data_IF_227043785406
#
_entry.id   IF_227043785406
#
_cell.length_a   1.000
_cell.length_b   1.000
_cell.length_c   1.000
_cell.angle_alpha   90.00
_cell.angle_beta   90.00
_cell.angle_gamma   90.00
#
_symmetry.space_group_name_H-M   'P 1'
#
loop_
_entity.id
_entity.type
_entity.pdbx_description
1 polymer ?
#
# COMPACT_ATOMS: atom_id res chain seq x y z
N UNK A 1 26.62 4.84 -4.71
CA UNK A 1 27.27 3.38 -4.90
C UNK A 1 26.59 2.91 -5.63
N UNK A 2 26.64 2.31 -7.22
CA UNK A 2 25.79 1.62 -8.00
C UNK A 2 25.72 0.29 -7.44
N UNK A 3 26.44 -0.20 -6.80
CA UNK A 3 26.77 -1.71 -5.70
C UNK A 3 25.41 -1.75 -4.74
N UNK A 4 24.85 -0.59 -4.82
CA UNK A 4 23.68 -0.71 -3.67
C UNK A 4 21.97 -0.70 -4.68
N UNK A 5 22.13 -0.64 -5.92
CA UNK A 5 20.46 -0.97 -6.66
C UNK A 5 20.38 -2.28 -6.69
N UNK A 6 19.00 -2.32 -6.54
CA UNK A 6 18.30 -3.57 -6.26
C UNK A 6 18.48 -4.41 -7.67
N UNK A 7 18.89 -3.95 -8.93
CA UNK A 7 19.35 -4.48 -9.92
C UNK A 7 20.36 -4.31 -10.37
N UNK A 8 21.57 -4.72 -8.96
CA UNK A 8 22.96 -5.13 -9.22
C UNK A 8 22.79 -6.62 -8.83
N UNK A 9 23.55 -7.36 -9.59
CA UNK A 9 23.23 -8.99 -9.02
C UNK A 9 24.16 -9.19 -8.10
N UNK A 10 24.95 -8.54 -7.72
CA UNK A 10 26.03 -8.41 -6.47
C UNK A 10 25.22 -7.53 -5.21
N UNK A 11 24.11 -7.05 -5.55
CA UNK A 11 23.45 -6.60 -3.82
C UNK A 11 23.44 -7.17 -2.93
N UNK A 12 23.45 -8.24 -2.68
CA UNK A 12 22.99 -9.22 -2.00
C UNK A 12 24.19 -9.03 -0.68
N UNK A 13 25.49 -9.27 -1.91
CA UNK A 13 26.67 -9.33 -1.06
C UNK A 13 27.10 -7.73 -0.70
N UNK A 14 27.35 -7.03 -0.97
CA UNK A 14 27.94 -5.73 -0.78
C UNK A 14 26.63 -5.43 0.56
N UNK A 15 25.50 -5.65 0.23
CA UNK A 15 24.41 -5.12 1.65
C UNK A 15 24.85 -5.76 3.08
N UNK A 16 25.28 -7.29 2.51
CA UNK A 16 25.48 -7.81 3.93
C UNK A 16 26.74 -7.07 3.97
N UNK A 17 27.26 -6.82 3.52
CA UNK A 17 29.11 -6.65 3.68
C UNK A 17 28.45 -4.96 4.87
N UNK A 18 27.80 -4.77 4.39
CA UNK A 18 27.73 -3.08 4.46
C UNK A 18 26.75 -3.41 6.16
N UNK A 19 25.91 -4.36 6.11
CA UNK A 19 24.85 -5.26 7.57
C UNK A 19 25.62 -5.36 8.33
N UNK A 20 26.71 -5.86 8.12
CA UNK A 20 27.98 -6.30 9.03
C UNK A 20 29.00 -5.63 9.34
N UNK A 21 29.44 -4.20 9.00
CA UNK A 21 30.25 -3.03 9.11
C UNK A 21 29.57 -2.42 10.09
N UNK A 22 28.12 -1.88 9.69
CA UNK A 22 27.46 -0.98 10.94
C UNK A 22 26.60 -2.14 11.88
N UNK A 23 26.53 -3.53 12.14
CA UNK A 23 26.15 -4.26 13.06
C UNK A 23 25.03 -3.91 12.96
N UNK A 24 23.99 -4.05 12.02
CA UNK A 24 22.52 -3.71 11.38
C UNK A 24 21.65 -4.98 11.80
N UNK A 25 20.98 -4.97 12.93
CA UNK A 25 20.23 -6.27 13.08
C UNK A 25 19.20 -6.44 12.13
N UNK A 26 18.26 -5.38 12.12
CA UNK A 26 16.92 -4.68 11.76
C UNK A 26 16.89 -4.06 10.35
N UNK A 27 16.25 -4.47 9.10
CA UNK A 27 15.88 -3.34 7.96
C UNK A 27 14.63 -3.00 7.80
N UNK A 28 14.03 -1.96 8.16
CA UNK A 28 12.72 -1.35 7.67
C UNK A 28 12.53 -0.78 6.43
N UNK A 29 12.02 -1.64 5.21
CA UNK A 29 11.83 -0.49 4.33
C UNK A 29 10.08 -0.05 4.27
N UNK A 30 10.55 0.95 3.41
CA UNK A 30 9.97 2.21 3.13
C UNK A 30 9.31 2.04 1.84
N UNK A 31 9.81 1.29 0.65
CA UNK A 31 9.74 1.64 -0.72
C UNK A 31 8.87 0.09 -1.29
N UNK A 32 7.75 -0.01 -1.58
CA UNK A 32 7.06 -1.20 -2.52
C UNK A 32 8.73 -2.00 -2.75
N UNK A 33 8.93 -1.80 -3.99
CA UNK A 33 10.14 -2.51 -4.44
C UNK A 33 11.15 -3.23 -3.54
N UNK A 34 11.63 -2.37 -2.94
CA UNK A 34 12.84 -3.01 -1.74
C UNK A 34 11.97 -3.33 -0.83
N UNK A 35 10.92 -3.52 -0.06
CA UNK A 35 10.44 -4.52 0.70
C UNK A 35 9.83 -5.88 0.01
N UNK A 36 9.03 -5.85 -1.03
CA UNK A 36 8.85 -7.05 -2.14
C UNK A 36 10.38 -7.80 -2.13
N UNK A 37 11.70 -6.99 -2.71
CA UNK A 37 12.70 -7.46 -2.95
C UNK A 37 13.32 -8.13 -1.84
N UNK A 38 13.56 -7.72 -0.87
CA UNK A 38 14.27 -7.75 0.82
C UNK A 38 13.07 -8.95 1.31
N UNK A 39 12.04 -8.85 0.93
CA UNK A 39 11.13 -10.25 1.97
C UNK A 39 11.55 -11.49 1.11
N UNK A 40 11.62 -11.28 -0.40
CA UNK A 40 12.14 -12.59 -1.64
C UNK A 40 13.08 -12.98 -1.28
N UNK A 41 14.35 -12.14 -0.95
CA UNK A 41 15.66 -12.95 -0.43
C UNK A 41 16.04 -12.65 1.09
N UNK A 42 15.10 -12.42 2.10
CA UNK A 42 15.22 -12.52 3.30
C UNK A 42 16.28 -13.71 4.17
N UNK A 43 16.46 -15.12 2.85
CA UNK A 43 17.10 -15.96 3.98
C UNK A 43 18.98 -16.11 3.47
N UNK A 44 19.02 -14.96 2.12
CA UNK A 44 19.93 -14.48 2.16
C UNK A 44 20.55 -13.41 2.71
N UNK A 45 19.72 -12.59 3.88
CA UNK A 45 20.60 -11.59 4.06
C UNK A 45 20.53 -11.50 5.77
N UNK A 46 21.42 -11.04 6.10
CA UNK A 46 22.15 -10.89 7.67
C UNK A 46 21.58 -10.18 8.78
N UNK A 47 20.57 -9.39 8.11
CA UNK A 47 19.47 -8.77 9.17
C UNK A 47 18.12 -9.66 9.48
N UNK A 48 17.14 -9.13 10.08
CA UNK A 48 15.86 -9.02 9.76
C UNK A 48 15.26 -8.04 9.17
N UNK A 49 14.32 -8.80 8.31
CA UNK A 49 13.65 -7.44 7.09
C UNK A 49 12.23 -7.50 8.53
N UNK A 50 11.65 -6.24 8.38
CA UNK A 50 10.46 -5.80 8.73
C UNK A 50 9.28 -5.53 7.94
N UNK A 51 8.76 -6.76 7.07
CA UNK A 51 8.03 -7.05 6.46
C UNK A 51 7.12 -8.06 6.22
N UNK A 52 6.37 -7.76 5.93
CA UNK A 52 4.95 -8.69 5.57
C UNK A 52 5.80 -10.24 4.60
N UNK A 53 4.78 -11.54 4.70
CA UNK A 53 5.35 -12.33 3.87
C UNK A 53 5.19 -12.22 2.20
N UNK A 54 6.86 -12.68 1.92
CA UNK A 54 6.40 -12.65 0.11
C UNK A 54 5.51 -12.74 -0.60
N UNK A 55 4.48 -13.59 -0.60
CA UNK A 55 3.26 -13.73 -0.79
C UNK A 55 2.17 -12.30 -0.95
N UNK A 56 2.37 -11.90 0.14
CA UNK A 56 1.53 -11.02 0.86
C UNK A 56 2.13 -9.36 0.04
N UNK A 57 3.89 -9.26 0.35
CA UNK A 57 4.41 -8.44 -0.80
C UNK A 57 3.96 -8.38 -2.02
N UNK A 58 4.02 -9.55 -2.67
CA UNK A 58 3.85 -9.70 -4.08
C UNK A 58 2.77 -9.06 -4.24
N UNK A 59 1.63 -9.65 -4.07
CA UNK A 59 -0.13 -9.37 -4.15
C UNK A 59 -0.43 -7.70 -4.17
N UNK A 60 0.76 -7.09 -3.01
CA UNK A 60 0.38 -5.88 -2.62
C UNK A 60 0.89 -4.95 -3.87
N UNK A 61 1.85 -4.92 -4.38
CA UNK A 61 3.05 -4.57 -5.18
C UNK A 61 2.15 -4.34 -6.49
N UNK A 62 1.39 -5.30 -7.31
CA UNK A 62 1.30 -5.33 -8.17
C UNK A 62 -1.01 -5.67 -8.70
N UNK A 63 -1.20 -4.48 -9.06
CA UNK A 63 -2.30 -4.19 -8.85
C UNK A 63 -3.49 -5.64 -9.47
N UNK A 64 -2.90 -5.76 -10.25
CA UNK A 64 -3.84 -6.92 -10.85
C UNK A 64 -3.70 -8.32 -10.27
N UNK A 65 -2.62 -8.85 -9.51
CA UNK A 65 -2.77 -9.35 -8.36
C UNK A 65 -3.60 -9.05 -6.73
N UNK A 66 -3.50 -7.88 -6.68
CA UNK A 66 -4.70 -7.47 -5.99
C UNK A 66 -5.92 -7.57 -5.84
N UNK A 67 -6.47 -6.82 -7.32
CA UNK A 67 -7.62 -7.12 -7.92
C UNK A 67 -7.98 -8.74 -8.30
N UNK A 68 -7.01 -9.37 -8.82
CA UNK A 68 -7.62 -10.82 -9.34
C UNK A 68 -7.85 -11.88 -7.44
N UNK A 69 -6.87 -11.17 -6.47
CA UNK A 69 -7.15 -11.90 -5.00
C UNK A 69 -8.29 -11.44 -4.44
N UNK A 70 -8.84 -10.49 -4.84
CA UNK A 70 -10.26 -9.83 -4.09
C UNK A 70 -11.27 -9.51 -5.07
N UNK A 71 -10.92 -10.41 -6.06
CA UNK A 71 -12.36 -10.43 -7.14
C UNK A 71 -13.98 -10.41 -6.76
N UNK A 72 -13.73 -11.09 -5.62
CA UNK A 72 -15.07 -11.90 -4.97
C UNK A 72 -15.57 -10.64 -3.91
N UNK A 73 -15.03 -9.34 -3.44
CA UNK A 73 -15.61 -8.68 -2.37
C UNK A 73 -16.10 -7.52 -3.38
N UNK A 74 -17.11 -7.38 -2.73
CA UNK A 74 -17.60 -5.72 -3.26
C UNK A 74 -16.88 -4.75 -3.14
N UNK A 75 -15.78 -4.35 -2.23
CA UNK A 75 -14.65 -3.10 -2.60
C UNK A 75 -13.47 -3.28 -3.40
N UNK A 76 -13.64 -4.80 -4.34
CA UNK A 76 -12.71 -4.78 -5.87
C UNK A 76 -13.35 -4.02 -6.47
N UNK A 77 -12.51 -3.20 -7.12
CA UNK A 77 -13.29 -1.93 -8.49
C UNK A 77 -13.49 -3.14 -9.77
N UNK A 78 -14.79 -3.00 -10.39
CA UNK A 78 -14.67 -3.81 -11.80
C UNK A 78 -13.47 -3.62 -12.47
N UNK A 79 -12.82 -4.75 -12.89
CA UNK A 79 -11.52 -4.97 -13.76
C UNK A 79 -11.88 -5.30 -15.13
N UNK A 80 -11.96 -4.37 -15.96
CA UNK A 80 -11.95 -4.99 -17.62
C UNK A 80 -10.74 -5.66 -18.14
N UNK A 81 -11.34 -6.18 -19.51
CA UNK A 81 -10.30 -6.71 -20.38
C UNK A 81 -10.04 -5.82 -21.49
N UNK A 82 -9.02 -5.06 -22.17
CA UNK A 82 -9.23 -4.04 -23.30
C UNK A 82 -9.72 -5.01 -24.57
N UNK A 83 -9.90 -6.17 -24.51
CA UNK A 83 -10.60 -6.95 -25.57
C UNK A 83 -12.16 -7.05 -25.16
N UNK A 84 -12.97 -6.08 -24.02
CA UNK A 84 -14.41 -6.39 -23.63
C UNK A 84 -14.91 -5.41 -24.35
N UNK A 85 -16.15 -5.70 -24.84
CA UNK A 85 -16.94 -5.07 -25.28
C UNK A 85 -18.02 -4.69 -24.79
N UNK A 86 -17.99 -5.07 -23.06
CA UNK A 86 -19.14 -4.24 -22.23
C UNK A 86 -18.52 -3.52 -21.32
N UNK A 87 -17.11 -2.50 -21.08
CA UNK A 87 -16.59 -1.37 -20.90
C UNK A 87 -17.57 -0.61 -20.63
N UNK A 88 -18.11 -0.15 -19.40
CA UNK A 88 -18.83 0.66 -19.40
C UNK A 88 -17.79 2.03 -18.92
N UNK A 89 -17.77 3.61 -19.93
CA UNK A 89 -16.85 4.03 -19.70
C UNK A 89 -17.78 5.23 -18.54
N UNK A 90 -16.95 6.38 -18.36
CA UNK A 90 -15.77 6.30 -18.32
C UNK A 90 -15.04 5.56 -17.86
N UNK A 91 -13.75 4.81 -17.99
CA UNK A 91 -12.69 4.04 -17.05
C UNK A 91 -11.52 4.86 -16.53
N UNK A 92 -10.97 4.51 -16.06
CA UNK A 92 -9.72 4.54 -14.95
C UNK A 92 -8.69 3.57 -15.39
N UNK A 93 -7.49 4.15 -16.24
CA UNK A 93 -6.28 3.35 -16.85
C UNK A 93 -4.93 3.59 -15.70
N UNK A 94 -3.99 2.79 -15.30
CA UNK A 94 -2.82 2.97 -14.42
C UNK A 94 -2.29 1.78 -14.89
N UNK A 95 -0.54 1.88 -14.53
CA UNK A 95 0.34 1.14 -14.75
C UNK A 95 -0.39 -0.08 -13.74
N UNK A 96 0.10 -1.05 -14.06
CA UNK A 96 0.19 -2.63 -13.00
C UNK A 96 1.07 -2.31 -11.91
N UNK A 97 2.29 -1.67 -12.33
CA UNK A 97 3.25 -1.59 -10.97
C UNK A 97 3.49 -0.42 -10.86
N UNK A 98 3.01 1.06 -11.11
CA UNK A 98 2.96 2.02 -11.08
C UNK A 98 2.87 2.60 -9.51
N UNK A 99 3.46 3.95 -9.28
CA UNK A 99 3.72 4.74 -8.18
C UNK A 99 3.55 5.73 -7.94
N UNK A 100 2.80 6.72 -7.02
CA UNK A 100 3.08 8.35 -7.10
C UNK A 100 1.87 8.22 -8.13
N UNK A 101 0.89 8.03 -8.48
CA UNK A 101 -0.30 8.38 -9.26
C UNK A 101 -0.16 8.95 -10.72
N UNK A 102 1.79 8.36 -11.39
CA UNK A 102 2.04 9.11 -12.18
C UNK A 102 1.29 7.60 -13.45
N UNK A 103 1.17 8.12 -14.74
CA UNK A 103 0.41 7.57 -15.84
C UNK A 103 -0.79 7.25 -15.82
N UNK A 104 -1.92 7.37 -14.78
CA UNK A 104 -3.15 7.71 -14.56
C UNK A 104 -3.86 8.30 -15.39
N UNK A 105 -4.92 7.59 -16.44
CA UNK A 105 -5.23 7.93 -17.37
C UNK A 105 -7.11 7.76 -17.06
N UNK A 106 -7.92 8.70 -17.47
CA UNK A 106 -9.15 8.66 -17.49
C UNK A 106 -9.51 8.54 -19.37
N UNK A 107 -10.52 7.67 -19.37
CA UNK A 107 -11.09 7.06 -21.08
C UNK A 107 -12.39 7.46 -21.29
N UNK A 108 -12.80 8.08 -21.79
CA UNK A 108 -14.75 8.45 -22.18
C UNK A 108 -15.05 7.42 -23.04
N UNK A 109 -14.41 6.88 -24.22
CA UNK A 109 -14.38 5.67 -25.25
C UNK A 109 -13.66 5.00 -25.65
N UNK A 110 -13.61 4.26 -26.40
CA UNK A 110 -13.03 3.19 -27.02
C UNK A 110 -11.65 3.99 -27.91
N UNK A 111 -11.81 5.09 -28.52
CA UNK A 111 -10.83 5.73 -29.07
C UNK A 111 -9.81 6.50 -28.11
N UNK A 112 -10.10 6.75 -27.18
CA UNK A 112 -9.11 7.18 -25.49
C UNK A 112 -9.08 5.97 -25.53
N UNK A 113 -9.38 5.15 -25.31
CA UNK A 113 -9.01 4.14 -24.22
C UNK A 113 -7.59 3.77 -25.55
N UNK A 114 -7.90 3.27 -26.28
CA UNK A 114 -6.82 2.28 -28.03
C UNK A 114 -6.15 3.56 -27.76
N UNK A 115 -6.04 4.57 -27.84
CA UNK A 115 -4.91 5.87 -27.82
C UNK A 115 -3.92 5.42 -26.39
N UNK A 116 -4.37 5.13 -25.31
CA UNK A 116 -3.54 5.23 -24.17
C UNK A 116 -2.74 3.79 -24.23
N UNK A 117 -3.52 2.66 -24.62
CA UNK A 117 -2.68 1.50 -24.46
C UNK A 117 -2.19 1.13 -26.08
N UNK A 118 -1.96 2.31 -26.99
CA UNK A 118 -0.65 2.09 -28.33
C UNK A 118 0.15 2.97 -27.69
N UNK A 119 0.24 3.74 -26.87
CA UNK A 119 1.42 4.57 -25.51
C UNK A 119 2.03 4.12 -24.60
N UNK A 120 1.12 3.22 -23.55
CA UNK A 120 1.62 3.29 -22.69
C UNK A 120 1.72 1.37 -22.12
N UNK A 121 2.77 1.02 -21.65
CA UNK A 121 2.66 -0.50 -21.58
C UNK A 121 2.01 -0.60 -20.35
N UNK A 122 1.74 -2.18 -19.96
CA UNK A 122 1.15 -2.69 -18.58
C UNK A 122 0.22 -1.78 -18.18
N UNK A 123 -0.70 -1.26 -18.89
CA UNK A 123 -1.71 -0.66 -18.24
C UNK A 123 -2.89 -1.74 -17.59
N UNK A 124 -3.52 -1.20 -16.48
CA UNK A 124 -4.95 -1.98 -16.16
C UNK A 124 -6.09 -1.13 -16.18
N UNK A 125 -7.11 -1.59 -16.54
CA UNK A 125 -8.49 -0.44 -16.89
C UNK A 125 -9.35 -1.61 -15.71
N UNK A 126 -9.74 -0.24 -14.98
CA UNK A 126 -10.67 -0.10 -13.88
C UNK A 126 -11.80 0.55 -13.93
N UNK A 127 -12.97 0.60 -13.13
CA UNK A 127 -14.13 1.47 -13.72
C UNK A 127 -13.79 2.86 -12.65
N UNK A 128 -14.19 4.05 -13.29
CA UNK A 128 -13.63 5.36 -12.46
C UNK A 128 -14.52 5.10 -11.53
N UNK A 129 -13.45 6.10 -10.43
CA UNK A 129 -14.20 6.27 -9.33
C UNK A 129 -14.09 7.54 -9.13
N UNK A 130 -15.77 8.09 -8.80
CA UNK A 130 -15.67 9.50 -9.09
C UNK A 130 -15.72 10.49 -7.63
N UNK A 131 -16.09 9.94 -6.55
CA UNK A 131 -15.72 9.77 -5.27
C UNK A 131 -14.58 10.48 -4.10
N UNK A 132 -14.92 10.68 -3.11
CA UNK A 132 -13.84 10.75 -2.03
C UNK A 132 -12.95 9.47 -2.02
N UNK A 133 -11.73 9.94 -2.04
CA UNK A 133 -10.47 9.13 -1.81
C UNK A 133 -9.76 9.10 -0.18
N UNK A 134 -9.63 8.29 0.86
CA UNK A 134 -8.74 8.04 1.56
C UNK A 134 -7.91 7.57 1.67
N UNK A 135 -6.40 7.48 2.54
CA UNK A 135 -5.49 6.45 2.91
C UNK A 135 -6.56 5.64 4.40
N UNK A 136 -5.92 4.51 4.41
CA UNK A 136 -6.18 3.55 5.93
C UNK A 136 -5.44 2.86 6.27
N UNK A 137 -4.56 3.46 7.34
CA UNK A 137 -3.50 3.30 8.13
C UNK A 137 -3.53 2.24 8.92
N UNK A 138 -3.04 0.88 8.85
CA UNK A 138 -2.98 -0.26 10.22
C UNK A 138 -1.69 -0.65 10.44
N UNK A 139 -2.46 -1.38 11.80
CA UNK A 139 -1.03 -2.07 11.71
C UNK A 139 -1.94 -3.65 12.88
N UNK A 140 -0.95 -4.84 12.29
CA UNK A 140 -1.39 -5.94 12.77
C UNK A 140 -0.05 -6.45 13.22
N UNK A 141 -0.49 -7.71 14.53
CA UNK A 141 0.51 -8.02 15.57
C UNK A 141 0.96 -8.82 14.88
N UNK A 142 2.13 -9.69 15.20
CA UNK A 142 3.18 -10.70 14.76
C UNK A 142 2.22 -12.30 15.74
N UNK A 143 0.99 -12.12 15.86
CA UNK A 143 -0.06 -13.28 16.33
C UNK A 143 -1.45 -13.08 14.71
N UNK A 144 -1.13 -11.73 14.14
CA UNK A 144 -2.44 -11.37 13.21
C UNK A 144 -3.29 -10.85 13.56
N UNK A 145 -3.23 -9.93 15.11
CA UNK A 145 -4.27 -9.61 15.42
C UNK A 145 -4.26 -7.95 14.64
N UNK A 146 -5.44 -7.72 13.50
CA UNK A 146 -5.24 -5.87 13.35
C UNK A 146 -5.75 -5.22 14.83
N UNK A 147 -4.14 -4.42 15.61
CA UNK A 147 -4.52 -3.62 16.52
C UNK A 147 -5.07 -2.71 16.00
N UNK A 148 -4.77 -1.75 15.11
CA UNK A 148 -5.08 -0.58 14.61
C UNK A 148 -5.98 -0.29 12.92
N UNK A 149 -6.24 0.98 13.11
CA UNK A 149 -7.56 1.11 11.24
C UNK A 149 -7.50 2.68 11.84
N UNK A 150 -6.87 3.39 10.96
CA UNK A 150 -7.00 4.71 11.24
C UNK A 150 -6.74 5.63 9.77
N UNK A 151 -8.02 5.64 9.42
CA UNK A 151 -8.47 6.16 8.11
C UNK A 151 -8.13 7.50 8.10
N UNK A 152 -7.87 8.08 6.92
CA UNK A 152 -7.41 9.90 7.00
C UNK A 152 -7.16 10.35 5.55
N UNK A 153 -8.05 11.54 5.47
CA UNK A 153 -7.95 12.30 3.92
C UNK A 153 -6.77 12.12 3.28
N UNK A 154 -7.40 12.74 1.73
CA UNK A 154 -6.04 12.81 0.85
C UNK A 154 -5.77 14.08 0.60
N UNK A 155 -5.18 15.04 1.38
CA UNK A 155 -5.41 16.74 0.96
C UNK A 155 -4.08 16.82 0.09
N UNK A 156 -4.02 18.31 -0.88
CA UNK A 156 -2.68 18.42 -0.93
C UNK A 156 -1.63 17.67 -1.96
N UNK A 157 -2.26 16.54 -2.88
CA UNK A 157 -1.00 15.22 -3.43
C UNK A 157 -0.15 15.84 -4.06
N UNK A 158 0.73 15.70 -3.55
CA UNK A 158 2.14 15.81 -4.87
C UNK A 158 2.34 14.59 -5.26
N UNK A 159 3.02 13.99 -6.57
CA UNK A 159 3.61 12.82 -6.58
C UNK A 159 2.68 11.89 -6.02
N UNK A 160 1.72 11.84 -5.81
CA UNK A 160 0.93 10.59 -5.53
C UNK A 160 0.69 10.95 -4.13
N UNK A 161 1.66 11.81 -3.51
CA UNK A 161 2.01 11.59 -1.60
C UNK A 161 1.17 12.86 -1.57
N UNK A 162 0.32 12.41 -0.36
CA UNK A 162 -0.30 13.32 0.69
C UNK A 162 0.35 13.91 0.94
N UNK A 163 0.44 15.64 0.80
CA UNK A 163 0.81 16.58 1.89
C UNK A 163 0.18 17.13 3.20
N UNK A 164 -0.92 17.14 3.10
CA UNK A 164 -1.94 17.12 4.12
C UNK A 164 -2.69 16.36 4.52
N UNK A 165 -3.37 15.67 5.79
CA UNK A 165 -4.25 14.60 5.94
C UNK A 165 -4.71 14.88 7.07
N UNK A 166 -6.35 14.98 7.41
CA UNK A 166 -6.82 14.73 8.47
C UNK A 166 -7.56 13.29 8.71
N UNK A 167 -7.19 13.16 10.16
CA UNK A 167 -8.08 11.44 10.80
C UNK A 167 -9.46 11.84 10.36
N UNK A 168 -9.77 10.58 10.04
CA UNK A 168 -11.38 10.93 9.59
C UNK A 168 -12.14 9.62 11.07
N UNK A 169 -13.29 9.45 11.11
CA UNK A 169 -14.11 8.68 11.62
C UNK A 169 -14.11 7.06 11.13
N UNK A 170 -13.63 5.59 11.75
CA UNK A 170 -13.25 4.89 11.70
C UNK A 170 -15.37 3.96 11.25
N UNK A 171 -15.36 4.26 9.81
CA UNK A 171 -16.56 3.62 9.74
C UNK A 171 -16.89 1.74 9.98
N UNK A 172 -18.04 1.28 10.16
CA UNK A 172 -18.12 -0.21 9.84
C UNK A 172 -17.84 -1.27 8.10
N UNK A 173 -17.84 -0.34 7.40
CA UNK A 173 -17.43 -0.21 5.70
C UNK A 173 -15.22 -0.71 6.08
N UNK A 174 -15.08 0.58 6.33
CA UNK A 174 -13.55 0.95 5.91
C UNK A 174 -13.33 -0.63 6.90
N UNK A 175 -13.61 -0.62 8.43
CA UNK A 175 -13.53 -1.67 9.61
C UNK A 175 -13.12 -3.30 8.84
N UNK A 176 -14.83 -3.30 8.31
CA UNK A 176 -15.02 -4.49 7.50
C UNK A 176 -14.01 -4.86 6.15
N UNK A 177 -13.36 -4.00 5.46
CA UNK A 177 -12.48 -3.77 4.12
C UNK A 177 -10.91 -4.11 5.30
N UNK A 178 -10.63 -3.49 6.32
CA UNK A 178 -9.42 -3.50 6.87
C UNK A 178 -9.51 -5.11 7.55
N UNK A 179 -10.16 -5.81 7.84
CA UNK A 179 -9.95 -6.82 8.50
C UNK A 179 -9.93 -8.04 7.44
N UNK A 180 -10.78 -7.97 6.52
CA UNK A 180 -10.46 -8.79 5.11
C UNK A 180 -9.37 -8.66 4.36
N UNK A 181 -8.69 -7.41 4.25
CA UNK A 181 -7.51 -7.90 3.69
C UNK A 181 -6.49 -8.26 4.61
N UNK A 182 -6.37 -8.26 5.73
CA UNK A 182 -5.61 -8.54 6.41
C UNK A 182 -6.01 -10.00 7.06
N UNK A 183 -6.74 -10.42 7.22
CA UNK A 183 -7.03 -12.34 7.14
C UNK A 183 -7.15 -12.56 6.15
N UNK A 184 -6.94 -11.74 4.90
CA UNK A 184 -6.43 -12.81 3.49
C UNK A 184 -5.23 -12.74 3.05
N UNK A 185 -4.52 -11.71 3.74
CA UNK A 185 -2.81 -11.70 3.22
C UNK A 185 -1.91 -11.65 4.53
N UNK A 186 -3.12 -11.96 5.83
CA UNK A 186 -1.82 -11.99 6.87
C UNK A 186 -0.52 -10.97 7.29
N UNK A 187 -0.82 -10.12 6.74
CA UNK A 187 -0.17 -8.23 7.36
C UNK A 187 0.44 -8.84 8.40
N UNK A 188 1.92 -8.30 8.22
CA UNK A 188 2.58 -8.08 9.52
C UNK A 188 2.91 -6.59 9.48
N UNK A 189 3.16 -6.42 10.89
CA UNK A 189 3.03 -4.93 11.32
C UNK A 189 2.68 -3.51 10.89
N UNK A 190 3.47 -2.59 10.14
CA UNK A 190 2.62 -1.46 9.63
C UNK A 190 2.39 -1.29 8.17
N UNK A 191 1.18 -1.42 7.80
CA UNK A 191 0.51 -1.41 6.49
C UNK A 191 -0.37 -0.43 5.86
N UNK A 192 -1.15 -0.18 4.96
CA UNK A 192 -2.11 0.65 4.88
C UNK A 192 -2.98 0.44 3.44
N UNK A 193 -3.67 0.76 3.11
CA UNK A 193 -4.38 0.88 1.75
C UNK A 193 -5.11 2.02 1.74
N UNK A 194 -5.33 2.27 -0.17
CA UNK A 194 -6.28 3.31 -0.21
C UNK A 194 -7.14 2.96 -0.77
N UNK A 195 -8.69 3.66 -0.74
CA UNK A 195 -9.70 3.47 -0.77
C UNK A 195 -10.17 4.38 -1.77
N UNK A 196 -11.09 4.57 -2.58
CA UNK A 196 -12.17 5.86 -2.93
C UNK A 196 -13.72 5.52 -3.56
N UNK A 197 -14.63 6.16 -3.38
CA UNK A 197 -15.97 5.82 -3.55
C UNK A 197 -16.38 5.65 -4.94
N UNK A 198 -17.18 4.68 -5.40
CA UNK A 198 -18.05 4.57 -6.50
C UNK A 198 -18.97 5.40 -6.86
N UNK A 199 -19.65 5.81 -8.05
CA UNK A 199 -20.57 6.14 -7.87
C UNK A 199 -22.39 6.26 -6.97
N UNK A 200 -21.82 4.96 -5.96
CA UNK A 200 -22.83 4.81 -5.39
C UNK A 200 -22.34 4.65 -3.84
N UNK A 201 -21.52 5.52 -4.10
CA UNK A 201 -20.73 6.07 -2.81
C UNK A 201 -20.37 4.47 -1.58
N UNK A 202 -19.92 3.75 -2.23
CA UNK A 202 -19.02 2.38 -1.71
C UNK A 202 -17.43 2.20 -2.19
N UNK A 203 -17.16 2.20 -1.06
CA UNK A 203 -15.30 2.36 -1.22
C UNK A 203 -14.86 0.77 -1.90
N UNK A 204 -14.20 1.80 -2.81
CA UNK A 204 -13.50 0.32 -3.83
C UNK A 204 -11.55 0.81 -3.29
N UNK A 205 -11.00 -0.69 -3.56
CA UNK A 205 -9.81 -0.49 -3.36
C UNK A 205 -8.79 -0.29 -4.56
N UNK A 206 -7.93 0.68 -4.20
CA UNK A 206 -7.34 1.71 -5.26
C UNK A 206 -5.57 0.44 -5.17
N UNK A 207 -4.96 0.49 -3.66
CA UNK A 207 -4.01 0.26 -3.51
C UNK A 207 -3.61 -0.57 -2.32
N UNK A 208 -2.99 -1.04 -2.22
CA UNK A 208 -2.37 -1.80 -1.03
C UNK A 208 -0.71 -1.54 -0.90
N UNK A 209 -0.14 -1.59 0.29
CA UNK A 209 1.06 -1.38 0.76
C UNK A 209 1.31 -2.30 1.93
N UNK A 210 2.19 -3.33 1.96
CA UNK A 210 2.88 -3.97 3.38
C UNK A 210 3.58 -3.33 4.34
N UNK A 211 3.92 -1.78 3.76
CA UNK A 211 4.89 -0.98 4.39
C UNK A 211 4.07 0.23 5.30
N UNK A 212 5.34 0.69 6.11
CA UNK A 212 4.79 2.14 6.44
C UNK A 212 4.48 3.13 5.38
N UNK A 213 3.62 4.09 5.35
CA UNK A 213 3.42 5.32 4.47
C UNK A 213 4.26 6.83 5.24
N UNK A 214 4.40 7.19 4.14
CA UNK A 214 5.24 8.45 4.57
C UNK A 214 4.03 9.40 5.54
N UNK A 215 2.92 9.53 4.87
CA UNK A 215 2.21 10.43 6.26
C UNK A 215 1.44 9.63 7.03
N UNK A 216 1.60 8.18 7.13
CA UNK A 216 1.43 7.73 8.89
C UNK A 216 1.80 8.63 10.01
N UNK A 217 3.05 9.04 9.97
CA UNK A 217 3.05 9.85 10.48
C UNK A 217 1.93 10.85 11.87
N UNK A 218 0.80 11.03 10.67
CA UNK A 218 -0.54 11.81 11.25
C UNK A 218 -0.99 11.05 12.39
N UNK A 219 -0.76 9.73 13.02
CA UNK A 219 -0.76 8.97 14.25
C UNK A 219 0.11 9.34 15.49
N UNK A 220 1.19 9.75 14.56
CA UNK A 220 1.97 10.19 15.66
C UNK A 220 1.80 10.78 16.97
N UNK A 221 0.84 12.29 16.31
CA UNK A 221 0.26 12.67 17.77
C UNK A 221 -0.69 12.23 18.03
N UNK A 222 -1.18 11.26 17.75
CA UNK A 222 -2.07 10.00 19.05
C UNK A 222 -1.43 9.42 19.85
N UNK A 223 -0.46 9.41 19.89
CA UNK A 223 0.66 8.34 20.48
C UNK A 223 1.08 6.78 19.87
N UNK A 224 0.89 7.10 18.77
CA UNK A 224 0.71 5.61 17.66
C UNK A 224 2.05 5.77 16.91
N UNK A 225 3.53 5.11 17.29
CA UNK A 225 4.85 5.29 16.80
C UNK A 225 4.78 3.78 15.63
N UNK A 226 4.30 3.99 14.67
CA UNK A 226 4.31 2.54 13.81
C UNK A 226 5.93 1.77 13.55
N UNK A 227 6.67 2.83 13.36
CA UNK A 227 8.06 2.17 13.35
C UNK A 227 8.42 1.10 14.68
N UNK A 228 8.02 1.91 16.07
CA UNK A 228 8.83 1.63 17.37
C UNK A 228 8.17 -0.06 17.35
N UNK A 229 6.31 0.12 17.20
CA UNK A 229 5.53 -0.68 17.33
C UNK A 229 6.24 -2.17 16.63
N UNK A 230 6.41 -1.57 15.04
CA UNK A 230 6.83 -2.56 14.22
C UNK A 230 8.54 -3.41 14.58
N UNK A 231 9.14 -2.69 15.05
CA UNK A 231 10.34 -3.04 15.81
C UNK A 231 10.29 -4.17 17.18
N UNK A 232 9.27 -3.30 18.04
CA UNK A 232 8.76 -4.62 18.78
C UNK A 232 8.14 -5.73 18.65
N UNK A 233 6.93 -5.81 17.09
CA UNK A 233 6.61 -6.80 16.90
C UNK A 233 7.58 -7.41 16.30
N UNK A 234 8.77 -7.59 15.69
CA UNK A 234 9.21 -8.48 14.56
C UNK A 234 10.18 -8.72 15.72
N UNK A 235 10.62 -8.58 17.45
CA UNK A 235 10.76 -8.90 18.05
C UNK A 235 9.93 -10.10 18.90
N UNK A 236 8.99 -10.05 18.41
CA UNK A 236 7.76 -10.63 19.06
C UNK A 236 7.17 -10.61 20.14
N UNK A 237 7.54 -8.84 20.81
CA UNK A 237 7.27 -8.49 21.76
C UNK A 237 5.57 -8.49 21.82
N UNK A 238 4.78 -8.08 22.51
CA UNK A 238 3.24 -8.16 22.60
C UNK A 238 3.12 -6.22 22.64
N UNK A 239 2.75 -5.83 21.51
CA UNK A 239 2.64 -4.59 21.62
C UNK A 239 0.93 -4.40 21.92
N UNK A 240 0.54 -3.03 22.84
CA UNK A 240 -0.53 -2.69 23.04
C UNK A 240 -0.68 -0.84 22.31
N UNK A 241 -1.63 -0.37 21.76
CA UNK A 241 -1.60 0.69 20.94
C UNK A 241 -2.96 1.14 22.06
N UNK A 242 -2.46 2.26 22.53
CA UNK A 242 -3.23 3.83 23.37
C UNK A 242 -3.40 4.41 22.06
N UNK A 243 -4.42 5.42 22.12
CA UNK A 243 -4.80 6.36 21.07
C UNK A 243 -5.37 7.17 21.67
N UNK A 244 -4.88 8.67 21.44
CA UNK A 244 -6.00 9.47 22.03
C UNK A 244 -7.00 10.16 20.96
N UNK A 245 -8.25 9.87 20.89
CA UNK A 245 -9.24 10.54 20.03
C UNK A 245 -9.25 11.54 19.69
N UNK A 246 -8.56 12.45 20.14
CA UNK A 246 -8.76 13.98 19.17
C UNK A 246 -8.75 13.67 17.63
N UNK A 247 -9.01 14.51 16.72
CA UNK A 247 -9.02 14.69 15.35
C UNK A 247 -7.50 15.22 15.32
N UNK A 248 -6.93 14.52 14.05
CA UNK A 248 -5.37 15.13 13.97
C UNK A 248 -5.27 15.58 12.92
N UNK A 249 -4.73 16.84 12.58
CA UNK A 249 -4.55 17.30 10.73
C UNK A 249 -2.98 17.38 10.84
N UNK A 250 -2.29 16.99 9.95
CA UNK A 250 -0.68 17.26 9.42
C UNK A 250 -1.04 17.84 8.10
N UNK A 251 0.06 19.06 7.97
CA UNK A 251 0.56 19.37 6.62
C UNK A 251 1.81 19.71 7.03
N UNK A 252 2.71 19.02 6.00
CA UNK A 252 3.70 19.12 5.68
C UNK A 252 4.52 20.11 4.67
N UNK A 253 5.18 20.91 5.09
CA UNK A 253 5.82 22.38 4.66
C UNK A 253 7.10 21.31 3.30
#
# INVERSE_FOLDING_TARGET
NENLYISNEQFIYYFNELLSNFKIEFIYPTHDDIANFLAKNQIHIKAKVITSSIQANHISRFKKETYYHFKNYDFCPIVYSHESKEIKFPVFLKPNDGQGGKEGFVADNFNELNFYFSKYKNLIITEFLPGEELSVDCFTDFKGNLLFIGPRTRERIQMGISFRSTSVELTEEIKYIANTINNNLKLNGAWFFQIKKDSHYKYKLLELAPRQSSTMGVYRHSGINFALLSFFNAQNIPVKILKNEYPIKLDRC
#
